data_IF_394304161148
#
_entry.id   IF_394304161148
#
_cell.length_a   1.000
_cell.length_b   1.000
_cell.length_c   1.000
_cell.angle_alpha   90.00
_cell.angle_beta   90.00
_cell.angle_gamma   90.00
#
_symmetry.space_group_name_H-M   'P 1'
#
loop_
_entity.id
_entity.type
_entity.pdbx_description
1 polymer ?
#
# COMPACT_ATOMS: atom_id res chain seq x y z
N UNK A 1 5.09 -21.40 -0.78
CA UNK A 1 3.53 -20.69 -1.51
C UNK A 1 2.81 -21.58 -1.75
N UNK A 2 2.99 -22.74 -2.35
CA UNK A 2 1.77 -23.68 -2.04
C UNK A 2 1.15 -23.45 -0.55
N UNK A 3 1.93 -23.50 0.25
CA UNK A 3 1.03 -23.81 2.02
C UNK A 3 -0.02 -22.70 2.53
N UNK A 4 0.52 -21.34 1.48
CA UNK A 4 -0.46 -20.14 2.10
C UNK A 4 -1.86 -20.13 1.13
N UNK A 5 -1.91 -20.98 0.00
CA UNK A 5 -3.23 -21.09 -0.64
C UNK A 5 -2.91 -19.70 -1.53
N UNK A 6 -2.36 -19.07 -1.90
CA UNK A 6 -2.23 -17.85 -2.78
C UNK A 6 -3.27 -17.67 -3.35
N UNK A 7 -3.81 -16.99 -3.77
CA UNK A 7 -4.81 -17.05 -5.30
C UNK A 7 -4.82 -15.48 -5.48
N UNK A 8 -4.04 -15.15 -6.54
CA UNK A 8 -3.78 -13.81 -7.44
C UNK A 8 -5.02 -13.31 -8.14
N UNK A 9 -5.60 -12.00 -8.21
CA UNK A 9 -6.44 -11.32 -8.87
C UNK A 9 -6.33 -11.49 -10.51
N UNK A 10 -7.02 -11.90 -11.36
CA UNK A 10 -6.88 -11.70 -12.92
C UNK A 10 -7.13 -10.50 -13.31
N UNK A 11 -6.20 -10.23 -14.46
CA UNK A 11 -5.74 -9.33 -15.07
C UNK A 11 -6.48 -7.61 -14.34
N UNK A 12 -5.32 -7.52 -12.82
CA UNK A 12 -5.18 -6.73 -12.00
C UNK A 12 -3.44 -6.51 -11.42
N UNK A 13 -3.42 -4.98 -11.76
CA UNK A 13 -1.81 -4.76 -11.34
C UNK A 13 -1.86 -4.66 -10.16
N UNK A 14 -0.19 -4.64 -9.85
CA UNK A 14 -0.05 -4.22 -8.59
C UNK A 14 -0.03 -5.09 -7.48
N UNK A 15 -0.08 -6.80 -7.97
CA UNK A 15 -0.49 -7.59 -7.10
C UNK A 15 0.85 -8.59 -6.95
N UNK A 16 2.04 -7.94 -7.66
CA UNK A 16 3.20 -8.11 -6.93
C UNK A 16 3.63 -7.45 -5.17
N UNK A 17 1.96 -6.97 -5.03
CA UNK A 17 2.49 -6.78 -3.64
C UNK A 17 1.82 -8.02 -2.59
N UNK A 18 0.64 -8.27 -3.40
CA UNK A 18 -0.02 -9.32 -2.60
C UNK A 18 0.71 -10.82 -2.82
N UNK A 19 1.54 -11.03 -3.42
CA UNK A 19 2.66 -12.08 -3.83
C UNK A 19 3.84 -12.02 -2.84
N UNK A 20 4.09 -10.99 -2.36
CA UNK A 20 5.69 -10.74 -1.20
C UNK A 20 4.64 -10.70 -0.10
N UNK A 21 3.62 -10.02 0.19
CA UNK A 21 3.13 -9.97 1.60
C UNK A 21 2.00 -11.09 2.22
N UNK A 22 1.54 -11.65 1.38
CA UNK A 22 0.15 -13.29 1.60
C UNK A 22 1.69 -14.62 2.57
N UNK A 23 2.73 -14.40 1.89
CA UNK A 23 3.53 -15.26 1.91
C UNK A 23 4.47 -15.28 2.93
N UNK A 24 4.17 -13.84 3.70
CA UNK A 24 5.03 -13.73 5.03
C UNK A 24 4.93 -14.55 6.47
N UNK A 25 3.68 -14.61 6.86
CA UNK A 25 3.54 -15.55 7.77
C UNK A 25 4.21 -17.08 7.81
N UNK A 26 4.17 -17.47 6.35
CA UNK A 26 4.49 -19.09 6.32
C UNK A 26 6.23 -18.94 5.98
N UNK A 27 6.74 -17.72 5.77
CA UNK A 27 8.09 -17.82 5.33
C UNK A 27 9.45 -18.53 7.09
N UNK A 28 9.73 -19.27 7.19
CA UNK A 28 11.00 -19.85 8.58
C UNK A 28 11.81 -18.86 8.25
N UNK A 29 12.49 -19.34 7.00
CA UNK A 29 14.15 -19.04 6.37
C UNK A 29 14.10 -18.10 5.66
N UNK A 30 15.19 -16.86 5.53
CA UNK A 30 15.04 -16.09 4.31
C UNK A 30 16.65 -16.66 3.94
N UNK A 31 17.03 -15.93 2.61
CA UNK A 31 18.52 -16.69 1.77
C UNK A 31 18.74 -15.16 0.92
N UNK A 32 19.30 -14.43 1.40
CA UNK A 32 19.82 -13.12 0.42
C UNK A 32 21.19 -13.35 -0.18
N UNK A 33 21.05 -13.41 -1.45
CA UNK A 33 21.87 -13.73 -2.57
C UNK A 33 22.36 -11.93 -3.00
N UNK A 34 23.74 -12.34 -2.48
CA UNK A 34 24.11 -10.84 -3.16
C UNK A 34 24.53 -10.84 -4.57
N UNK A 35 23.64 -11.04 -5.63
CA UNK A 35 23.48 -11.04 -6.88
C UNK A 35 22.72 -10.23 -7.68
N UNK A 36 23.09 -9.70 -8.87
CA UNK A 36 22.34 -9.14 -9.59
C UNK A 36 21.02 -9.98 -10.54
N UNK A 37 20.19 -10.82 -9.65
CA UNK A 37 19.82 -11.78 -10.67
C UNK A 37 18.49 -10.93 -11.49
N UNK A 38 17.90 -9.79 -11.10
CA UNK A 38 17.04 -9.10 -12.12
C UNK A 38 17.11 -7.53 -12.46
N UNK A 39 17.45 -7.40 -13.96
CA UNK A 39 17.84 -5.67 -14.02
C UNK A 39 16.37 -5.23 -14.77
N UNK A 40 16.01 -4.19 -13.58
CA UNK A 40 14.71 -3.46 -14.14
C UNK A 40 15.21 -2.44 -15.17
N UNK A 41 14.80 -1.88 -16.57
CA UNK A 41 14.72 -1.16 -17.02
C UNK A 41 13.43 0.38 -16.91
N UNK A 42 14.07 1.20 -16.08
CA UNK A 42 13.63 2.09 -15.34
C UNK A 42 13.42 3.25 -16.25
N UNK A 43 11.97 4.23 -16.62
CA UNK A 43 12.23 5.21 -17.33
C UNK A 43 11.20 5.24 -18.53
N UNK A 44 10.39 4.15 -18.67
CA UNK A 44 9.78 3.95 -20.15
C UNK A 44 8.16 4.46 -19.43
N UNK A 45 7.84 5.91 -20.02
CA UNK A 45 6.53 5.85 -20.08
C UNK A 45 5.00 5.30 -19.71
N UNK A 46 4.80 3.98 -20.37
CA UNK A 46 4.07 3.32 -19.81
C UNK A 46 4.35 2.31 -18.93
N UNK A 47 5.38 2.19 -18.04
CA UNK A 47 5.74 1.34 -16.73
C UNK A 47 4.37 1.70 -15.94
N UNK A 48 4.01 0.43 -15.00
CA UNK A 48 2.83 0.53 -14.19
C UNK A 48 2.89 1.11 -12.89
N UNK A 49 4.48 1.87 -12.77
CA UNK A 49 4.77 2.41 -11.66
C UNK A 49 4.71 3.84 -12.07
N UNK A 50 4.43 4.44 -13.29
CA UNK A 50 4.50 5.73 -14.02
C UNK A 50 3.17 6.04 -12.81
N UNK A 51 2.83 7.45 -12.48
CA UNK A 51 2.04 7.98 -11.95
C UNK A 51 0.86 8.19 -12.41
N UNK A 52 0.86 8.33 -13.72
CA UNK A 52 -0.26 8.76 -14.96
C UNK A 52 -1.18 7.58 -14.87
N UNK A 53 -0.28 6.23 -15.29
CA UNK A 53 -0.74 5.34 -15.32
C UNK A 53 -1.50 4.80 -13.98
N UNK A 54 -0.90 4.40 -12.64
CA UNK A 54 -1.10 4.54 -11.16
C UNK A 54 -2.35 5.37 -11.13
N UNK A 55 -2.66 7.04 -11.35
CA UNK A 55 -3.96 7.37 -11.19
C UNK A 55 -5.22 6.71 -12.02
N UNK A 56 -4.89 6.06 -13.61
CA UNK A 56 -6.05 5.44 -14.50
C UNK A 56 -6.48 4.30 -14.37
N UNK A 57 -5.46 3.51 -12.96
CA UNK A 57 -5.79 2.54 -12.50
C UNK A 57 -5.91 2.62 -11.15
N UNK A 58 -6.35 3.34 -10.63
CA UNK A 58 -6.55 3.41 -9.21
C UNK A 58 -7.34 2.74 -8.16
N UNK A 59 -8.31 2.02 -8.71
CA UNK A 59 -9.81 0.80 -8.56
C UNK A 59 -8.71 0.06 -8.30
N UNK A 60 -7.66 -0.49 -8.83
CA UNK A 60 -6.96 -1.73 -8.88
C UNK A 60 -6.10 -1.59 -7.37
N UNK A 61 -5.44 -0.39 -7.45
CA UNK A 61 -4.35 -0.44 -6.45
C UNK A 61 -5.36 -0.06 -5.12
N UNK A 62 -6.86 0.20 -5.15
CA UNK A 62 -7.65 0.20 -4.05
C UNK A 62 -7.87 -1.66 -3.86
N UNK A 63 -8.03 -2.28 -4.60
CA UNK A 63 -8.64 -3.70 -4.06
C UNK A 63 -7.39 -4.54 -3.95
N UNK A 64 -6.19 -4.08 -4.53
CA UNK A 64 -4.75 -4.56 -3.69
C UNK A 64 -5.16 -4.54 -1.94
N UNK A 65 -4.76 -2.74 -2.06
CA UNK A 65 -5.19 -2.86 -0.56
C UNK A 65 -5.79 -3.15 0.47
N UNK A 66 -7.07 -3.59 -0.31
CA UNK A 66 -8.67 -4.13 0.79
C UNK A 66 -7.90 -5.63 0.50
N UNK A 67 -7.61 -6.20 -0.08
CA UNK A 67 -6.92 -7.90 -0.31
C UNK A 67 -5.87 -7.87 0.73
N UNK A 68 -5.19 -7.20 0.94
CA UNK A 68 -3.91 -6.83 1.94
C UNK A 68 -4.39 -6.85 3.12
N UNK A 69 -5.34 -5.65 3.44
CA UNK A 69 -6.13 -5.83 4.68
C UNK A 69 -7.05 -6.93 5.14
N UNK A 70 -7.63 -7.63 4.11
CA UNK A 70 -8.38 -8.89 4.86
C UNK A 70 -7.27 -9.81 5.31
N UNK A 71 -6.53 -9.86 4.36
CA UNK A 71 -5.10 -11.13 4.60
C UNK A 71 -4.80 -10.53 6.55
N UNK A 72 -4.52 -9.39 6.19
CA UNK A 72 -3.60 -9.18 7.43
C UNK A 72 -4.62 -9.39 8.57
N UNK A 73 -5.97 -8.79 8.49
CA UNK A 73 -6.85 -9.19 9.73
C UNK A 73 -6.92 -10.46 9.66
N UNK A 74 -7.49 -11.23 8.90
CA UNK A 74 -7.76 -12.85 8.90
C UNK A 74 -6.75 -13.70 9.90
N UNK A 75 -5.48 -13.48 9.49
CA UNK A 75 -4.21 -13.81 9.78
C UNK A 75 -3.57 -12.87 11.23
N UNK A 76 -4.39 -12.11 11.71
CA UNK A 76 -3.77 -11.29 12.44
C UNK A 76 -3.23 -11.85 13.82
N UNK A 77 -3.91 -12.93 14.39
CA UNK A 77 -3.41 -13.75 15.85
C UNK A 77 -2.17 -14.34 15.29
N UNK A 78 -2.13 -15.13 13.91
CA UNK A 78 -0.69 -15.47 13.63
C UNK A 78 0.49 -14.55 13.40
N UNK A 79 -0.13 -13.40 13.15
CA UNK A 79 1.16 -12.42 12.84
C UNK A 79 1.71 -11.82 13.83
N UNK A 80 0.71 -10.91 14.81
CA UNK A 80 1.08 -10.90 16.25
C UNK A 80 1.97 -11.89 17.49
N UNK A 81 1.69 -13.03 16.87
CA UNK A 81 2.71 -13.88 17.74
C UNK A 81 3.91 -13.64 17.27
N UNK A 82 4.24 -12.93 16.18
CA UNK A 82 5.63 -12.61 16.03
C UNK A 82 5.85 -11.17 15.39
N UNK A 83 6.44 -10.35 17.00
CA UNK A 83 6.55 -8.90 16.47
C UNK A 83 7.28 -8.56 15.43
N UNK A 84 8.79 -9.09 15.28
CA UNK A 84 9.25 -8.33 13.85
C UNK A 84 8.18 -8.22 12.64
N UNK A 85 7.53 -9.38 12.23
CA UNK A 85 6.63 -9.76 11.22
C UNK A 85 5.66 -8.89 11.49
N UNK A 86 4.90 -9.05 12.81
CA UNK A 86 4.28 -7.57 13.10
C UNK A 86 3.94 -6.40 12.49
N UNK A 87 5.69 -5.97 13.04
CA UNK A 87 5.95 -5.05 12.40
C UNK A 87 6.09 -4.42 11.19
N UNK A 88 6.86 -5.57 10.62
CA UNK A 88 7.19 -5.29 8.93
C UNK A 88 5.59 -5.36 8.32
N UNK A 89 4.58 -5.83 8.33
CA UNK A 89 3.43 -6.00 7.65
C UNK A 89 2.77 -4.81 7.98
N UNK A 90 2.37 -4.36 9.27
CA UNK A 90 1.67 -3.21 9.23
C UNK A 90 2.47 -1.96 8.90
N UNK A 91 3.80 -1.87 8.57
CA UNK A 91 4.65 -0.61 7.95
C UNK A 91 4.42 -1.04 6.61
N UNK A 92 4.06 -2.42 5.71
CA UNK A 92 3.87 -2.20 4.22
C UNK A 92 2.85 -1.95 4.02
N UNK A 93 1.43 -2.34 5.04
CA UNK A 93 0.11 -2.09 4.54
C UNK A 93 0.28 -0.54 5.13
N UNK A 94 0.59 0.04 5.90
CA UNK A 94 0.87 1.78 5.98
C UNK A 94 1.66 2.15 4.56
N UNK A 95 2.67 1.84 3.84
CA UNK A 95 2.93 1.91 2.92
C UNK A 95 2.09 2.22 1.59
N UNK A 96 1.35 0.57 1.35
CA UNK A 96 0.35 0.38 0.58
C UNK A 96 -1.36 1.56 0.09
N UNK A 97 -1.44 1.65 1.80
CA UNK A 97 -2.74 3.00 2.39
C UNK A 97 -2.57 4.29 1.92
N UNK A 98 -1.20 4.59 2.18
CA UNK A 98 -0.27 5.64 1.74
C UNK A 98 -0.52 5.71 0.52
N UNK A 99 0.33 5.43 -0.78
CA UNK A 99 0.16 5.58 -2.11
C UNK A 99 -1.22 5.69 -2.40
N UNK A 100 -1.90 5.02 -2.38
CA UNK A 100 -3.57 4.90 -2.42
C UNK A 100 -3.73 5.82 -2.23
N UNK A 101 -4.05 6.22 -0.70
CA UNK A 101 -4.65 7.63 -0.35
C UNK A 101 -3.75 9.02 -1.24
N UNK A 102 -2.33 9.02 -1.50
CA UNK A 102 -1.64 10.30 -2.30
C UNK A 102 -1.99 10.30 -3.51
N UNK A 103 -2.56 9.19 -4.36
CA UNK A 103 -3.08 8.72 -5.42
C UNK A 103 -4.05 9.97 -5.69
N UNK A 104 -5.14 9.07 -4.52
CA UNK A 104 -6.51 9.65 -4.53
C UNK A 104 -6.61 11.41 -4.47
N UNK A 105 -5.74 12.11 -3.72
CA UNK A 105 -5.53 12.92 -3.22
C UNK A 105 -5.00 13.89 -4.51
N UNK A 106 -4.24 13.39 -5.14
CA UNK A 106 -3.56 14.12 -7.14
C UNK A 106 -4.23 13.50 -7.75
N UNK A 107 -5.48 12.93 -8.04
CA UNK A 107 -6.23 13.01 -8.84
C UNK A 107 -7.94 13.99 -8.39
N UNK A 108 -7.58 14.41 -7.18
CA UNK A 108 -8.51 15.42 -6.69
C UNK A 108 -9.65 15.86 -7.29
N UNK A 109 -10.87 14.91 -7.21
CA UNK A 109 -11.78 14.86 -7.72
C UNK A 109 -12.66 14.78 -6.54
N UNK A 110 -13.94 15.49 -6.13
CA UNK A 110 -14.78 14.68 -5.33
C UNK A 110 -14.92 13.34 -5.61
N UNK A 111 -15.22 12.54 -6.35
CA UNK A 111 -15.12 10.99 -6.62
C UNK A 111 -13.97 10.36 -5.66
N UNK A 112 -13.19 10.52 -6.68
CA UNK A 112 -11.34 10.31 -5.93
C UNK A 112 -11.25 10.57 -4.15
N UNK A 113 -12.02 11.34 -3.65
CA UNK A 113 -12.01 11.79 -2.21
C UNK A 113 -12.79 11.06 -1.60
N UNK A 114 -13.76 10.95 -2.20
CA UNK A 114 -15.01 10.07 -1.64
C UNK A 114 -14.26 8.35 -1.65
N UNK A 115 -13.62 7.44 -2.71
CA UNK A 115 -13.08 6.55 -2.76
C UNK A 115 -11.70 6.40 -1.70
N UNK A 116 -11.10 7.46 -1.44
CA UNK A 116 -10.07 7.61 -0.47
C UNK A 116 -10.85 7.57 1.23
N UNK A 117 -11.98 7.83 1.53
CA UNK A 117 -12.62 7.54 2.75
C UNK A 117 -13.62 6.52 2.78
N UNK A 118 -14.31 5.79 1.64
CA UNK A 118 -14.27 4.92 1.44
C UNK A 118 -13.34 3.99 2.09
N UNK A 119 -12.11 3.75 1.32
CA UNK A 119 -10.97 2.47 1.81
C UNK A 119 -10.78 2.72 3.53
N UNK A 120 -11.02 4.27 3.95
CA UNK A 120 -10.45 4.27 4.97
C UNK A 120 -11.59 3.77 6.16
N UNK A 121 -12.98 4.00 5.78
CA UNK A 121 -14.07 3.23 6.26
C UNK A 121 -14.09 1.89 6.09
N UNK A 122 -13.82 1.24 5.13
CA UNK A 122 -13.33 -0.48 4.93
C UNK A 122 -12.26 -0.64 6.08
N UNK A 123 -11.06 -0.24 6.13
CA UNK A 123 -10.11 -0.67 7.20
C UNK A 123 -10.80 -0.69 8.39
N UNK A 124 -11.20 0.84 8.59
CA UNK A 124 -11.95 0.97 10.07
C UNK A 124 -13.36 -0.38 10.23
N UNK A 125 -13.55 -0.51 9.42
CA UNK A 125 -14.73 -1.63 9.73
C UNK A 125 -14.28 -3.49 10.06
N UNK A 126 -13.14 -3.12 9.03
CA UNK A 126 -12.48 -4.53 8.96
C UNK A 126 -11.37 -4.96 10.69
N UNK A 127 -10.79 -3.83 10.68
CA UNK A 127 -10.01 -3.73 12.11
C UNK A 127 -9.96 -2.51 12.68
N UNK A 128 -10.99 -1.75 13.94
CA UNK A 128 -10.43 -0.35 14.64
C UNK A 128 -8.81 -0.05 14.77
N UNK A 129 -8.37 -1.36 15.15
CA UNK A 129 -7.14 -0.99 16.09
C UNK A 129 -6.09 -0.53 14.84
N UNK A 130 -6.32 -2.21 13.85
CA UNK A 130 -5.14 -1.45 12.50
C UNK A 130 -5.71 0.06 11.97
N UNK A 131 -6.94 0.19 11.73
CA UNK A 131 -7.24 1.53 10.99
C UNK A 131 -6.77 2.77 11.94
N UNK A 132 -6.70 2.53 13.26
CA UNK A 132 -5.93 3.68 14.22
C UNK A 132 -4.33 3.95 14.20
N UNK A 133 -3.80 2.97 13.64
CA UNK A 133 -2.31 2.73 13.32
C UNK A 133 -2.31 3.25 12.12
N UNK A 134 -2.89 2.76 11.01
CA UNK A 134 -2.63 3.40 9.67
C UNK A 134 -3.21 4.83 9.40
N UNK A 135 -4.64 5.33 10.19
CA UNK A 135 -5.00 6.94 9.98
C UNK A 135 -4.04 7.52 10.86
N UNK A 136 -3.92 7.23 12.33
CA UNK A 136 -3.19 8.20 13.24
C UNK A 136 -1.67 8.06 13.22
N UNK A 137 -1.01 7.33 12.28
CA UNK A 137 0.64 6.78 12.83
C UNK A 137 1.09 8.23 11.64
N UNK A 138 2.33 8.19 11.44
CA UNK A 138 3.02 9.12 10.58
C UNK A 138 2.49 9.43 9.44
N UNK A 139 2.36 8.80 8.74
CA UNK A 139 1.91 8.54 6.96
C UNK A 139 0.45 9.11 6.57
N UNK A 140 -0.29 8.43 7.91
CA UNK A 140 -1.68 8.48 7.94
C UNK A 140 -1.99 9.69 8.55
N UNK A 141 -1.72 11.10 9.12
CA UNK A 141 -1.80 12.22 9.48
C UNK A 141 -1.06 12.78 8.45
N UNK A 142 -0.35 12.62 7.67
CA UNK A 142 0.19 13.48 6.69
C UNK A 142 -0.46 13.24 5.70
N UNK A 143 -1.35 12.11 5.26
CA UNK A 143 -2.53 12.18 3.98
C UNK A 143 -3.83 12.63 4.51
N UNK A 144 -3.91 13.49 5.64
CA UNK A 144 -5.41 13.48 6.23
C UNK A 144 -5.67 14.57 6.78
N UNK A 145 -4.21 15.58 6.53
CA UNK A 145 -4.61 16.87 6.64
C UNK A 145 -6.31 17.38 6.13
N UNK A 146 -6.72 18.38 7.23
CA UNK A 146 -8.04 18.93 6.64
C UNK A 146 -8.04 20.27 5.63
N UNK A 147 -8.74 20.66 4.67
CA UNK A 147 -8.85 21.06 3.81
C UNK A 147 -8.24 21.17 2.94
N UNK A 148 -8.65 21.60 2.00
CA UNK A 148 -7.46 22.15 0.87
C UNK A 148 -5.84 22.63 0.67
N UNK A 149 -5.40 23.37 1.73
CA UNK A 149 -4.04 23.47 2.22
C UNK A 149 -3.70 22.62 3.00
N UNK A 150 -4.38 21.52 3.60
CA UNK A 150 -3.80 19.95 3.70
C UNK A 150 -3.44 19.14 2.77
N UNK A 151 -4.21 18.73 2.08
CA UNK A 151 -3.94 18.13 0.67
C UNK A 151 -2.73 18.79 -0.11
N UNK A 152 -2.81 19.63 -0.43
CA UNK A 152 -1.72 20.56 -0.95
C UNK A 152 -0.22 20.08 -0.03
N UNK A 153 -0.27 20.23 1.22
CA UNK A 153 0.91 19.95 1.96
C UNK A 153 0.92 18.69 1.96
N UNK A 154 0.15 17.98 1.87
CA UNK A 154 0.44 16.20 1.27
C UNK A 154 1.01 15.64 -0.16
N UNK A 155 0.60 16.41 -0.96
CA UNK A 155 0.92 16.44 -2.11
C UNK A 155 2.42 17.07 -2.24
N UNK A 156 2.69 18.42 -1.93
CA UNK A 156 4.26 18.53 -2.05
C UNK A 156 5.36 18.08 -1.08
N UNK A 157 4.88 17.45 0.12
CA UNK A 157 5.57 16.66 1.03
C UNK A 157 6.22 15.20 -0.06
N UNK A 158 4.64 14.92 -0.61
CA UNK A 158 5.12 13.67 -1.48
C UNK A 158 6.19 13.72 -2.60
N UNK A 159 5.81 14.73 -3.20
CA UNK A 159 7.18 15.18 -4.04
C UNK A 159 8.28 15.49 -3.77
N UNK A 160 8.89 16.32 -2.57
CA UNK A 160 9.91 16.38 -1.50
C UNK A 160 10.31 15.01 -2.04
N UNK A 161 9.57 13.83 -1.40
CA UNK A 161 9.89 11.96 -0.92
C UNK A 161 10.42 11.92 -2.46
N UNK A 162 9.54 12.10 -3.15
CA UNK A 162 10.06 11.27 -4.67
C UNK A 162 11.26 11.67 -5.44
N UNK A 163 11.67 13.33 -5.16
CA UNK A 163 12.24 13.89 -5.22
C UNK A 163 14.13 13.14 -4.36
N UNK A 164 14.19 12.84 -3.38
CA UNK A 164 14.83 12.69 -2.30
C UNK A 164 15.33 10.75 -2.51
N UNK A 165 14.06 9.93 -2.81
CA UNK A 165 14.19 8.63 -3.03
C UNK A 165 14.33 8.30 -4.38
N UNK A 166 14.01 8.70 -5.18
CA UNK A 166 14.29 8.76 -6.52
C UNK A 166 12.95 7.71 -6.86
N UNK A 167 11.66 8.08 -6.21
CA UNK A 167 10.07 7.09 -6.77
C UNK A 167 10.01 8.22 -7.97
N UNK A 168 10.09 7.37 -9.02
CA UNK A 168 9.40 8.01 -10.51
C UNK A 168 7.96 7.35 -10.71
#
# INVERSE_FOLDING_TARGET
MRECGLKLPEHTFYVDNIYVFEPLPYVRNMYYLDVNFYRYFIGRSDQSVNEKVMTGRIDQQIKVNQIMTDYFVEKKSEIMGNKPLAKYMLSYLDIITTISSILLIRINTPESLEKKRELLNYISQKDKKVYRKLRYGLLGNCMNLPGKTGRWISVEGYKICQKFFGFN
#
